data_IF_954048367020
#
_entry.id   IF_954048367020
#
_cell.length_a   1.000
_cell.length_b   1.000
_cell.length_c   1.000
_cell.angle_alpha   90.00
_cell.angle_beta   90.00
_cell.angle_gamma   90.00
#
_symmetry.space_group_name_H-M   'P 1'
#
loop_
_entity.id
_entity.type
_entity.pdbx_description
1 polymer ?
#
# COMPACT_ATOMS: atom_id res chain seq x y z
N UNK A 1 32.43 -12.23 -23.26
CA UNK A 1 30.76 -12.51 -24.28
C UNK A 1 29.78 -12.77 -22.73
N UNK A 2 28.76 -12.30 -23.11
CA UNK A 2 27.80 -12.26 -21.70
C UNK A 2 26.39 -12.48 -22.89
N UNK A 3 26.06 -14.43 -22.35
CA UNK A 3 25.24 -15.10 -22.71
C UNK A 3 24.06 -14.28 -22.28
N UNK A 4 22.82 -14.36 -23.97
CA UNK A 4 21.51 -13.55 -23.64
C UNK A 4 21.23 -14.78 -22.99
N UNK A 5 20.56 -13.89 -22.27
CA UNK A 5 19.29 -14.79 -21.28
C UNK A 5 18.08 -14.44 -21.92
N UNK A 6 17.31 -15.24 -21.83
CA UNK A 6 15.67 -14.52 -22.74
C UNK A 6 14.78 -14.03 -22.05
N UNK A 7 14.52 -12.92 -22.51
CA UNK A 7 13.40 -12.03 -22.00
C UNK A 7 12.09 -12.79 -21.34
N UNK A 8 11.64 -12.84 -20.04
CA UNK A 8 10.66 -13.28 -19.32
C UNK A 8 10.78 -14.02 -18.47
N UNK A 9 11.81 -14.11 -17.77
CA UNK A 9 11.81 -14.78 -16.21
C UNK A 9 11.89 -13.79 -14.97
N UNK A 10 11.15 -12.56 -15.25
CA UNK A 10 11.10 -11.29 -14.21
C UNK A 10 9.93 -10.76 -14.23
N UNK A 11 8.85 -10.80 -14.94
CA UNK A 11 7.77 -9.78 -15.10
C UNK A 11 6.80 -9.71 -14.15
N UNK A 12 7.41 -10.50 -12.72
CA UNK A 12 5.81 -10.42 -11.55
C UNK A 12 6.77 -8.98 -10.88
N UNK A 13 8.22 -8.66 -11.08
CA UNK A 13 8.59 -7.71 -10.24
C UNK A 13 8.71 -6.34 -10.74
N UNK A 14 8.72 -5.94 -11.95
CA UNK A 14 8.69 -4.99 -12.45
C UNK A 14 7.64 -4.78 -13.46
N UNK A 15 7.09 -3.39 -13.80
CA UNK A 15 5.99 -2.94 -14.70
C UNK A 15 7.23 -2.96 -15.94
N UNK A 16 6.66 -3.06 -16.87
CA UNK A 16 7.30 -2.52 -18.56
C UNK A 16 8.10 -1.00 -18.28
N UNK A 17 8.38 -0.56 -17.33
CA UNK A 17 9.44 1.02 -17.23
C UNK A 17 10.34 0.35 -16.15
N UNK A 18 10.71 -1.08 -15.73
CA UNK A 18 11.70 -1.80 -14.98
C UNK A 18 11.17 -1.03 -13.30
N UNK A 19 9.54 -0.66 -12.70
CA UNK A 19 9.82 -0.33 -11.44
C UNK A 19 9.02 -1.60 -11.48
N UNK A 20 9.73 -1.82 -9.67
CA UNK A 20 8.81 -2.93 -9.02
C UNK A 20 7.35 -2.62 -8.75
N UNK A 21 6.79 -3.33 -9.20
CA UNK A 21 5.27 -3.42 -9.32
C UNK A 21 4.89 -4.23 -7.84
N UNK A 22 5.66 -3.99 -6.75
CA UNK A 22 5.27 -4.50 -5.47
C UNK A 22 4.64 -3.69 -5.17
N UNK A 23 2.83 -3.55 -5.04
CA UNK A 23 2.43 -2.64 -4.19
C UNK A 23 2.06 -3.21 -2.71
N UNK A 24 3.03 -2.90 -1.96
CA UNK A 24 3.54 -3.35 -0.94
C UNK A 24 2.48 -3.07 0.14
N UNK A 25 1.41 -3.86 0.62
CA UNK A 25 0.53 -3.60 1.28
C UNK A 25 0.86 -2.93 2.83
N UNK A 26 1.87 -3.28 3.38
CA UNK A 26 2.51 -2.92 4.40
C UNK A 26 3.45 -2.21 4.79
N UNK A 27 4.55 -1.82 4.13
CA UNK A 27 5.77 -1.05 4.46
C UNK A 27 5.30 0.24 4.08
N UNK A 28 4.47 0.60 3.06
CA UNK A 28 4.26 2.45 2.72
C UNK A 28 2.75 2.23 4.19
N UNK A 29 1.85 1.03 4.39
CA UNK A 29 1.22 1.26 5.80
C UNK A 29 2.12 1.25 7.32
N UNK A 30 3.34 0.99 7.16
CA UNK A 30 4.08 1.58 8.55
C UNK A 30 3.88 2.97 8.47
N UNK A 31 4.67 3.48 7.86
CA UNK A 31 4.76 5.06 7.20
C UNK A 31 3.27 5.60 7.56
N UNK A 32 2.34 5.32 6.86
CA UNK A 32 1.15 5.94 6.47
C UNK A 32 0.88 5.19 8.11
N UNK A 33 1.61 4.83 8.90
CA UNK A 33 0.81 3.70 10.21
C UNK A 33 1.47 4.94 11.34
N UNK A 34 2.63 4.97 11.62
CA UNK A 34 3.26 6.29 12.22
C UNK A 34 2.43 7.76 12.10
N UNK A 35 2.32 8.25 10.42
CA UNK A 35 1.48 9.21 10.40
C UNK A 35 0.23 8.77 10.58
N UNK A 36 -0.73 7.54 11.15
CA UNK A 36 -1.98 7.68 10.81
C UNK A 36 -1.99 7.02 12.77
N UNK A 37 -1.35 6.35 13.36
CA UNK A 37 -1.10 5.98 14.38
C UNK A 37 -1.86 7.04 15.56
N UNK A 38 -1.38 8.40 15.65
CA UNK A 38 -1.86 9.74 15.99
C UNK A 38 -3.06 9.76 15.32
N UNK A 39 -3.88 9.54 14.72
CA UNK A 39 -5.06 10.38 13.65
C UNK A 39 -6.29 9.20 13.82
N UNK A 40 -6.67 8.04 14.34
CA UNK A 40 -8.13 8.08 15.37
C UNK A 40 -8.50 9.36 16.42
N UNK A 41 -8.35 10.15 15.81
CA UNK A 41 -9.40 11.36 16.48
C UNK A 41 -10.47 10.37 15.99
N UNK A 42 -11.07 10.22 17.65
CA UNK A 42 -12.83 10.26 18.19
C UNK A 42 -12.96 11.65 18.02
N UNK A 43 -13.09 11.79 17.09
CA UNK A 43 -14.57 13.01 16.71
C UNK A 43 -15.31 12.54 17.44
N UNK A 44 -15.45 13.76 18.91
CA UNK A 44 -16.45 14.06 19.87
C UNK A 44 -17.28 15.48 19.37
N UNK A 45 -18.02 14.88 18.33
CA UNK A 45 -18.71 16.12 17.65
C UNK A 45 -19.89 16.38 18.35
N UNK A 46 -20.02 17.06 19.09
CA UNK A 46 -21.65 17.67 19.99
C UNK A 46 -21.69 18.64 18.93
N UNK A 47 -23.12 18.19 18.51
CA UNK A 47 -24.10 18.99 18.40
C UNK A 47 -25.27 18.74 19.11
N UNK A 48 -26.43 18.89 19.91
CA UNK A 48 -27.60 18.67 20.34
C UNK A 48 -28.60 18.22 19.84
N UNK A 49 -28.84 16.57 19.02
CA UNK A 49 -29.85 16.52 18.74
C UNK A 49 -30.25 15.66 20.22
N UNK A 50 -31.37 16.15 20.56
CA UNK A 50 -31.89 15.38 21.73
C UNK A 50 -32.05 13.90 21.58
N UNK A 51 -31.15 13.09 21.58
CA UNK A 51 -31.03 11.69 22.09
C UNK A 51 -31.74 11.52 23.07
N UNK A 52 -32.21 10.39 22.61
CA UNK A 52 -32.92 9.07 24.17
C UNK A 52 -31.80 8.90 24.83
N UNK A 53 -31.86 9.25 26.32
CA UNK A 53 -30.54 8.80 27.43
C UNK A 53 -30.41 7.47 27.13
N UNK A 54 -31.11 6.89 26.16
CA UNK A 54 -31.00 4.99 25.90
C UNK A 54 -29.94 5.26 24.89
N UNK A 55 -30.32 5.56 23.59
CA UNK A 55 -29.27 5.94 22.62
C UNK A 55 -28.13 6.48 22.92
N UNK A 56 -27.90 7.42 23.88
CA UNK A 56 -26.71 7.75 24.07
C UNK A 56 -25.59 6.92 24.97
N UNK A 57 -26.57 6.19 25.49
CA UNK A 57 -25.20 5.09 26.42
C UNK A 57 -25.18 4.26 25.90
N UNK A 58 -25.64 3.91 24.95
CA UNK A 58 -25.02 2.18 23.94
C UNK A 58 -24.45 3.20 22.97
N UNK A 59 -24.64 4.83 22.66
CA UNK A 59 -23.08 4.70 21.69
C UNK A 59 -21.53 5.18 22.70
N UNK A 60 -22.03 5.60 24.41
CA UNK A 60 -20.84 5.33 24.95
C UNK A 60 -19.88 4.01 24.90
N UNK A 61 -21.09 2.89 25.39
CA UNK A 61 -20.55 1.27 25.17
C UNK A 61 -19.93 0.99 23.77
N UNK A 62 -20.63 1.10 22.74
CA UNK A 62 -19.70 0.63 21.40
C UNK A 62 -18.81 2.01 21.15
N UNK A 63 -18.62 2.56 21.87
CA UNK A 63 -17.38 3.63 21.80
C UNK A 63 -15.93 2.89 22.84
N UNK A 64 -16.87 2.88 23.88
CA UNK A 64 -15.90 2.42 24.97
C UNK A 64 -14.94 0.58 24.06
N UNK A 65 -16.28 0.10 23.63
CA UNK A 65 -15.63 -1.30 23.14
C UNK A 65 -15.03 -1.13 21.99
N UNK A 66 -14.50 -0.23 21.13
CA UNK A 66 -14.31 0.15 20.14
C UNK A 66 -12.85 0.39 20.34
N UNK A 67 -12.46 1.32 21.38
CA UNK A 67 -11.26 1.78 22.15
C UNK A 67 -10.45 0.32 22.61
N UNK A 68 -11.40 -0.51 23.05
CA UNK A 68 -10.45 -1.77 23.70
C UNK A 68 -10.09 -2.84 22.31
N UNK A 69 -10.49 -2.43 21.40
CA UNK A 69 -10.61 -3.77 19.74
C UNK A 69 -11.83 -4.55 20.18
N UNK A 70 -12.45 -4.55 21.06
CA UNK A 70 -14.19 -5.22 20.82
C UNK A 70 -14.70 -4.85 19.58
N UNK A 71 -14.29 -5.28 18.33
CA UNK A 71 -14.87 -4.78 17.33
C UNK A 71 -16.26 -5.78 17.01
N UNK A 72 -16.65 -6.48 17.93
CA UNK A 72 -17.90 -7.12 17.46
C UNK A 72 -18.60 -6.63 18.10
N UNK A 73 -18.28 -6.05 19.44
CA UNK A 73 -19.66 -5.55 20.13
C UNK A 73 -19.66 -3.67 20.05
N UNK A 74 -18.69 -3.66 19.55
CA UNK A 74 -18.80 -2.14 18.83
C UNK A 74 -19.56 -1.87 17.64
N UNK A 75 -19.70 -2.96 16.77
CA UNK A 75 -20.35 -2.64 15.68
C UNK A 75 -21.88 -3.39 15.95
N UNK A 76 -22.20 -4.04 17.06
CA UNK A 76 -23.42 -4.37 17.44
C UNK A 76 -24.33 -2.81 18.07
N UNK A 77 -23.29 -2.31 18.53
CA UNK A 77 -24.12 -1.10 19.16
C UNK A 77 -24.11 -0.12 18.30
N UNK A 78 -23.04 0.19 17.53
CA UNK A 78 -23.21 1.55 16.53
C UNK A 78 -24.47 1.09 15.70
N UNK A 79 -24.56 0.05 15.17
CA UNK A 79 -25.99 -0.76 14.42
C UNK A 79 -27.24 -0.11 15.23
N UNK A 80 -27.00 -0.26 16.45
CA UNK A 80 -28.49 0.05 16.82
C UNK A 80 -28.58 1.44 17.67
N UNK A 81 -27.74 2.30 17.60
CA UNK A 81 -27.82 3.59 17.45
C UNK A 81 -28.24 4.76 16.41
N UNK A 82 -28.04 3.42 14.91
CA UNK A 82 -27.98 3.97 13.68
C UNK A 82 -29.40 3.52 13.34
N UNK A 83 -29.92 2.01 13.93
CA UNK A 83 -31.54 1.94 14.22
C UNK A 83 -32.32 2.94 14.29
N UNK A 84 -32.04 3.73 15.66
CA UNK A 84 -33.05 4.33 16.29
C UNK A 84 -32.60 5.96 15.98
N UNK A 85 -31.19 6.15 15.12
CA UNK A 85 -30.94 7.74 15.27
C UNK A 85 -30.16 7.50 13.70
N UNK A 86 -31.18 7.09 12.54
CA UNK A 86 -30.69 6.92 11.07
C UNK A 86 -29.58 7.57 10.26
N UNK A 87 -29.70 8.86 10.72
CA UNK A 87 -28.69 10.11 10.74
C UNK A 87 -27.62 10.33 11.52
N UNK A 88 -27.35 9.04 12.49
CA UNK A 88 -26.06 9.84 13.38
C UNK A 88 -24.76 9.86 12.82
N UNK A 89 -24.13 10.99 12.19
CA UNK A 89 -22.89 10.80 11.64
C UNK A 89 -21.65 10.52 12.68
N UNK A 90 -21.55 10.39 14.09
CA UNK A 90 -20.81 9.68 14.62
C UNK A 90 -20.73 8.50 14.94
N UNK A 91 -21.95 7.55 15.04
CA UNK A 91 -21.86 6.29 14.61
C UNK A 91 -21.73 5.80 13.32
N UNK A 92 -21.93 6.81 12.42
CA UNK A 92 -21.62 6.18 10.98
C UNK A 92 -20.13 5.96 10.87
N UNK A 93 -19.56 7.25 11.34
CA UNK A 93 -18.15 7.41 11.53
C UNK A 93 -17.63 6.24 12.01
N UNK A 94 -17.65 6.02 13.52
CA UNK A 94 -17.09 5.01 14.34
C UNK A 94 -17.45 3.17 13.79
N UNK A 95 -18.92 2.88 13.30
CA UNK A 95 -19.05 2.05 12.43
C UNK A 95 -17.98 1.96 11.51
N UNK A 96 -17.62 2.86 10.55
CA UNK A 96 -17.08 2.96 9.34
C UNK A 96 -15.15 2.86 9.90
N UNK A 97 -15.16 3.01 10.99
CA UNK A 97 -13.43 2.92 11.78
C UNK A 97 -13.52 1.14 12.10
N UNK A 98 -14.79 0.49 12.91
CA UNK A 98 -14.71 -0.73 12.49
C UNK A 98 -14.56 -1.69 11.75
N UNK A 99 -15.23 -0.78 10.17
CA UNK A 99 -15.35 -2.24 9.32
C UNK A 99 -14.30 -1.60 8.68
N UNK A 100 -13.12 -0.69 9.07
CA UNK A 100 -11.77 -0.60 8.78
C UNK A 100 -10.88 -1.44 9.53
N UNK A 101 -11.08 -1.17 10.48
CA UNK A 101 -10.40 -2.40 11.57
C UNK A 101 -10.56 -3.85 10.95
N UNK A 102 -11.70 -4.13 10.60
CA UNK A 102 -11.96 -5.42 10.53
C UNK A 102 -11.67 -5.98 9.25
N UNK A 103 -11.07 -5.33 8.47
CA UNK A 103 -10.16 -5.30 6.91
C UNK A 103 -11.89 -5.20 5.64
N UNK A 104 -12.87 -4.75 6.54
CA UNK A 104 -14.30 -4.60 5.69
C UNK A 104 -14.32 -3.52 4.55
N UNK A 105 -13.31 -3.62 4.19
CA UNK A 105 -13.61 -1.85 3.38
C UNK A 105 -14.57 -1.38 2.36
N UNK A 106 -14.89 -2.63 1.88
CA UNK A 106 -16.58 -2.21 1.06
C UNK A 106 -17.25 -1.40 1.80
N UNK A 107 -17.57 -2.37 3.13
CA UNK A 107 -18.66 -1.44 3.93
C UNK A 107 -18.42 -0.39 4.46
N UNK A 108 -16.83 0.07 4.94
CA UNK A 108 -16.49 0.88 5.24
C UNK A 108 -16.54 2.38 4.36
N UNK A 109 -16.18 2.31 3.04
CA UNK A 109 -16.17 3.03 2.10
C UNK A 109 -18.12 3.49 1.90
N UNK A 110 -19.12 2.61 2.22
CA UNK A 110 -20.31 2.68 1.92
C UNK A 110 -20.94 3.57 2.90
N UNK A 111 -20.42 3.37 4.50
CA UNK A 111 -21.00 3.89 5.51
C UNK A 111 -20.59 5.46 5.47
N UNK A 112 -19.15 5.33 5.12
CA UNK A 112 -18.73 6.97 5.15
C UNK A 112 -18.94 7.51 4.10
N UNK A 113 -19.29 7.18 2.97
CA UNK A 113 -20.15 7.80 1.94
C UNK A 113 -21.47 8.04 2.24
N UNK A 114 -21.74 7.50 2.66
CA UNK A 114 -23.43 7.90 3.69
C UNK A 114 -23.31 9.11 4.39
N UNK A 115 -22.78 8.74 5.42
CA UNK A 115 -21.71 10.11 6.11
C UNK A 115 -21.72 11.81 5.38
N UNK A 116 -21.08 11.30 4.57
CA UNK A 116 -20.41 12.75 3.86
C UNK A 116 -21.76 13.17 3.07
N UNK A 117 -22.66 12.69 2.81
CA UNK A 117 -24.45 12.84 2.25
C UNK A 117 -24.43 13.84 2.79
N UNK A 118 -25.08 13.43 4.41
CA UNK A 118 -25.18 14.35 5.22
C UNK A 118 -24.77 15.34 5.70
N UNK A 119 -23.39 15.18 6.12
CA UNK A 119 -21.98 16.38 6.63
C UNK A 119 -21.11 16.31 5.42
N UNK A 120 -21.05 16.71 4.09
CA UNK A 120 -20.37 16.93 3.42
C UNK A 120 -18.74 17.93 3.71
N UNK A 121 -18.64 18.43 4.90
CA UNK A 121 -17.67 18.63 5.52
C UNK A 121 -17.08 17.90 6.32
N UNK A 122 -17.84 16.69 7.23
CA UNK A 122 -17.22 16.45 8.19
C UNK A 122 -15.54 15.67 7.87
N UNK A 123 -14.99 16.93 8.62
CA UNK A 123 -13.34 15.94 8.45
C UNK A 123 -12.82 14.62 9.05
N UNK A 124 -13.26 14.25 10.11
CA UNK A 124 -13.15 12.63 10.27
C UNK A 124 -13.48 11.65 10.05
N UNK A 125 -14.47 11.80 8.63
CA UNK A 125 -15.14 10.88 7.88
C UNK A 125 -14.48 11.51 6.63
N UNK A 126 -14.02 12.42 5.73
CA UNK A 126 -13.53 12.35 4.82
C UNK A 126 -11.60 11.92 5.06
N UNK A 127 -11.04 11.91 6.45
CA UNK A 127 -10.00 11.38 6.42
C UNK A 127 -9.79 10.40 6.95
N UNK A 128 -10.85 9.15 7.40
CA UNK A 128 -10.91 8.01 7.33
C UNK A 128 -11.45 7.42 5.93
N UNK A 129 -12.59 7.84 5.47
CA UNK A 129 -12.47 7.26 3.66
C UNK A 129 -11.58 7.90 3.04
N UNK A 130 -10.32 8.37 3.49
CA UNK A 130 -9.37 8.72 2.70
C UNK A 130 -8.31 7.81 2.78
N UNK A 131 -8.43 7.15 3.79
CA UNK A 131 -7.39 6.26 4.46
C UNK A 131 -7.68 4.76 4.28
N UNK A 132 -9.06 4.49 3.99
CA UNK A 132 -9.69 3.54 3.78
C UNK A 132 -9.04 3.30 2.20
N UNK A 133 -8.89 4.14 1.26
CA UNK A 133 -8.82 3.93 -0.09
C UNK A 133 -6.96 3.56 -0.13
N UNK A 134 -6.42 4.82 0.51
CA UNK A 134 -4.60 4.59 1.05
C UNK A 134 -4.80 3.02 1.20
N UNK A 135 -5.50 2.54 2.07
CA UNK A 135 -4.82 1.20 2.72
C UNK A 135 -4.84 0.07 1.16
N UNK A 136 -5.68 0.21 0.18
CA UNK A 136 -6.05 -0.22 -0.94
C UNK A 136 -5.09 0.03 -1.92
N UNK A 137 -4.03 0.90 -1.36
CA UNK A 137 -2.89 1.59 -2.77
C UNK A 137 -3.63 2.59 -3.97
N UNK A 138 -5.23 3.01 -3.45
CA UNK A 138 -5.94 3.41 -4.49
C UNK A 138 -5.90 4.75 -3.92
N UNK A 139 -4.92 5.52 -4.70
CA UNK A 139 -4.64 7.31 -4.60
C UNK A 139 -4.95 7.71 -5.18
N UNK A 140 -5.83 7.50 -6.34
CA UNK A 140 -6.90 8.15 -6.76
C UNK A 140 -7.67 8.36 -6.62
N UNK A 141 -8.47 7.28 -5.58
CA UNK A 141 -10.08 7.96 -5.35
C UNK A 141 -9.28 8.44 -3.92
N UNK A 142 -7.91 8.18 -3.25
CA UNK A 142 -7.58 9.05 -1.96
C UNK A 142 -7.94 10.20 -1.93
N UNK A 143 -6.92 10.84 -2.97
CA UNK A 143 -6.54 12.05 -3.54
C UNK A 143 -7.85 13.08 -3.06
N UNK A 144 -9.25 13.35 -3.79
CA UNK A 144 -10.13 14.06 -3.74
C UNK A 144 -10.53 14.45 -2.14
N UNK A 145 -10.33 13.48 -1.17
CA UNK A 145 -10.71 13.47 0.29
C UNK A 145 -9.70 14.28 0.95
N UNK A 146 -8.74 14.21 0.31
CA UNK A 146 -7.24 15.03 1.01
C UNK A 146 -6.92 15.95 0.74
N UNK A 147 -7.10 16.49 -0.87
CA UNK A 147 -7.52 17.87 -0.88
C UNK A 147 -8.67 19.01 -0.30
N UNK A 148 -9.81 18.14 -0.31
CA UNK A 148 -10.90 18.37 0.76
C UNK A 148 -10.32 19.02 1.84
N UNK A 149 -9.77 18.02 2.79
CA UNK A 149 -8.93 18.49 4.05
C UNK A 149 -8.11 19.64 4.05
N UNK A 150 -7.24 19.48 3.21
CA UNK A 150 -5.91 20.34 3.41
C UNK A 150 -6.76 22.08 2.75
N UNK A 151 -7.71 21.78 1.54
CA UNK A 151 -8.46 23.12 1.52
C UNK A 151 -9.28 23.76 2.36
N UNK A 152 -9.70 22.85 3.54
CA UNK A 152 -10.18 23.61 4.70
C UNK A 152 -8.86 24.20 5.93
N UNK A 153 -7.88 23.65 5.70
CA UNK A 153 -6.84 24.10 6.50
C UNK A 153 -5.47 23.57 6.29
N UNK A 154 -4.72 24.62 5.01
CA UNK A 154 -3.80 24.27 4.20
C UNK A 154 -2.28 24.31 4.96
N UNK A 155 -2.60 24.26 6.94
CA UNK A 155 -1.30 24.33 7.58
C UNK A 155 -1.55 22.79 8.34
N UNK A 156 -2.21 22.22 8.45
CA UNK A 156 -2.63 20.99 8.41
C UNK A 156 -1.27 20.13 8.00
N UNK A 157 -0.36 19.89 8.39
CA UNK A 157 0.98 19.03 7.92
C UNK A 157 0.52 17.69 7.81
N UNK A 158 -0.64 17.13 8.98
CA UNK A 158 -1.30 15.70 8.00
C UNK A 158 -1.91 15.57 6.74
N UNK A 159 -2.82 16.31 6.87
CA UNK A 159 -3.87 16.95 5.74
C UNK A 159 -3.07 16.55 4.52
N UNK A 160 -1.86 17.36 4.67
CA UNK A 160 -0.68 18.03 3.40
C UNK A 160 0.02 17.01 3.54
N UNK A 161 0.44 16.14 4.19
CA UNK A 161 1.42 15.08 3.81
C UNK A 161 0.45 13.56 3.38
N UNK A 162 -0.72 13.69 3.73
CA UNK A 162 -1.45 12.72 3.00
C UNK A 162 -1.48 13.06 1.55
N UNK A 163 -2.19 14.06 1.45
CA UNK A 163 -2.40 14.50 -0.30
C UNK A 163 -0.83 14.54 -0.85
N UNK A 164 0.19 14.77 -0.45
CA UNK A 164 1.12 14.41 -1.37
C UNK A 164 1.31 13.23 -1.19
N UNK A 165 1.47 12.40 -0.54
CA UNK A 165 1.32 10.79 -0.96
C UNK A 165 0.81 10.64 -1.51
N UNK A 166 -0.53 10.99 -2.10
CA UNK A 166 -1.31 10.42 -3.23
C UNK A 166 -0.85 10.92 -4.33
N UNK A 167 -0.40 12.02 -4.42
CA UNK A 167 0.02 13.04 -5.49
C UNK A 167 1.45 12.25 -5.67
N UNK A 168 2.86 11.82 -4.90
CA UNK A 168 3.68 10.91 -4.97
C UNK A 168 3.71 9.77 -6.19
N UNK A 169 2.62 8.88 -4.82
CA UNK A 169 2.73 7.52 -5.36
C UNK A 169 1.16 7.04 -6.36
N UNK A 170 0.66 8.40 -6.77
CA UNK A 170 -0.53 8.05 -7.44
C UNK A 170 0.20 8.89 -9.12
N UNK A 171 1.45 9.00 -9.36
CA UNK A 171 1.87 9.36 -10.45
C UNK A 171 2.12 11.19 -11.01
N UNK A 172 1.72 11.45 -10.00
CA UNK A 172 1.49 13.22 -10.30
C UNK A 172 2.78 13.87 -8.99
N UNK A 173 3.97 13.56 -8.94
CA UNK A 173 4.99 14.00 -7.94
C UNK A 173 5.27 15.52 -7.89
N UNK A 174 5.09 16.25 -8.84
CA UNK A 174 5.44 17.70 -9.17
C UNK A 174 3.91 18.50 -8.15
N UNK A 175 2.84 17.90 -8.51
CA UNK A 175 2.19 18.43 -7.04
C UNK A 175 2.15 18.41 -5.93
N UNK A 176 3.00 17.24 -5.37
CA UNK A 176 3.72 17.30 -3.66
C UNK A 176 4.35 18.59 -3.81
N UNK A 177 5.33 19.46 -4.59
CA UNK A 177 5.98 20.51 -3.92
C UNK A 177 4.69 21.78 -3.68
N UNK A 178 3.71 22.18 -4.06
CA UNK A 178 2.90 23.09 -4.26
C UNK A 178 2.51 22.84 -2.51
N UNK A 179 1.95 21.84 -2.67
CA UNK A 179 1.50 21.02 -1.23
C UNK A 179 2.28 20.97 -0.04
N UNK A 180 3.70 20.75 0.24
CA UNK A 180 4.48 20.40 1.22
C UNK A 180 5.40 21.70 1.09
N UNK A 181 5.76 22.91 0.06
CA UNK A 181 6.11 23.91 0.19
C UNK A 181 5.75 24.98 2.08
N UNK A 182 4.51 25.02 1.92
CA UNK A 182 4.01 26.00 3.20
C UNK A 182 4.81 25.21 4.70
N UNK A 183 4.60 23.74 4.51
CA UNK A 183 5.41 23.02 5.69
C UNK A 183 6.86 23.37 6.17
N UNK A 184 7.78 23.55 4.77
CA UNK A 184 9.51 24.04 4.84
C UNK A 184 9.51 25.23 5.99
N UNK A 185 8.49 26.23 5.80
CA UNK A 185 8.60 27.35 6.67
C UNK A 185 9.07 26.74 8.34
N UNK A 186 10.14 26.66 8.73
CA UNK A 186 10.13 26.60 9.98
C UNK A 186 10.54 24.84 10.35
N UNK A 187 10.24 24.08 11.20
CA UNK A 187 11.16 23.18 11.40
C UNK A 187 10.14 21.78 10.84
N UNK A 188 10.27 21.46 9.52
CA UNK A 188 9.78 20.66 8.45
C UNK A 188 9.56 18.98 9.04
N UNK A 189 8.43 18.41 9.21
CA UNK A 189 8.55 16.82 10.23
C UNK A 189 9.20 16.15 9.33
N UNK A 190 9.57 14.93 9.75
CA UNK A 190 10.45 13.94 8.69
C UNK A 190 9.94 13.44 7.95
N UNK A 191 8.44 13.22 8.04
CA UNK A 191 7.51 12.52 7.10
C UNK A 191 7.24 13.86 5.49
N UNK A 192 6.91 15.16 6.06
CA UNK A 192 7.22 16.09 4.72
C UNK A 192 8.48 16.19 4.29
N UNK A 193 9.80 16.26 5.23
CA UNK A 193 11.20 15.66 4.49
C UNK A 193 11.27 14.67 3.66
N UNK A 194 10.69 13.71 4.40
CA UNK A 194 10.81 12.48 3.42
C UNK A 194 9.79 12.36 1.96
N UNK A 195 8.50 12.86 2.13
CA UNK A 195 7.54 12.94 0.66
C UNK A 195 8.34 14.18 -0.85
N UNK A 196 8.70 15.11 0.18
CA UNK A 196 9.58 16.14 -0.45
C UNK A 196 11.02 15.55 -1.04
N UNK A 197 11.60 14.77 -0.22
CA UNK A 197 12.79 14.15 -1.12
C UNK A 197 12.49 12.97 -2.28
N UNK A 198 11.71 12.27 -1.76
CA UNK A 198 10.73 10.94 -2.82
C UNK A 198 10.19 11.66 -4.32
N UNK A 199 9.68 13.26 -4.20
CA UNK A 199 8.72 13.93 -4.82
C UNK A 199 10.20 14.22 -6.10
N UNK A 200 11.27 15.13 -5.40
CA UNK A 200 11.89 15.63 -6.19
C UNK A 200 13.01 14.56 -7.26
N UNK A 201 13.52 13.04 -6.38
CA UNK A 201 14.02 11.99 -7.10
C UNK A 201 13.05 11.80 -8.42
N UNK A 202 12.04 11.39 -7.45
CA UNK A 202 11.10 11.01 -8.65
C UNK A 202 10.83 12.18 -10.24
N UNK A 203 11.00 13.09 -10.15
CA UNK A 203 10.77 14.48 -10.86
C UNK A 203 12.33 14.47 -11.48
N UNK A 204 13.30 13.72 -11.31
CA UNK A 204 14.75 13.87 -12.41
C UNK A 204 15.46 14.44 -11.17
N UNK A 205 15.03 15.08 -10.56
CA UNK A 205 15.73 16.71 -9.34
C UNK A 205 16.79 15.93 -8.22
N UNK A 206 17.44 14.89 -8.53
CA UNK A 206 18.17 13.89 -7.63
C UNK A 206 18.70 14.93 -6.47
N UNK A 207 19.78 15.95 -7.15
CA UNK A 207 20.40 16.65 -6.04
C UNK A 207 19.44 17.39 -5.26
N UNK A 208 18.42 18.15 -5.68
CA UNK A 208 17.46 18.73 -4.51
C UNK A 208 17.07 17.46 -3.86
N UNK A 209 16.49 16.52 -3.90
CA UNK A 209 16.08 14.88 -3.55
C UNK A 209 17.12 15.03 -2.44
N UNK A 210 18.61 15.10 -2.49
CA UNK A 210 19.58 14.65 -1.14
C UNK A 210 19.86 15.47 -0.52
N UNK A 211 19.48 17.29 -0.99
CA UNK A 211 19.82 18.41 -0.15
C UNK A 211 18.25 18.01 1.42
N UNK A 212 17.50 17.66 0.19
CA UNK A 212 16.31 16.97 1.07
C UNK A 212 16.64 16.20 2.36
N UNK A 213 17.28 14.90 1.91
CA UNK A 213 17.13 14.03 2.45
C UNK A 213 18.27 14.27 3.82
N UNK A 214 19.75 14.90 3.13
CA UNK A 214 20.42 15.78 4.31
C UNK A 214 19.85 15.96 5.50
N UNK A 215 19.02 17.07 5.17
CA UNK A 215 18.02 18.12 6.39
C UNK A 215 17.26 16.59 7.09
N UNK A 216 16.57 15.83 6.56
CA UNK A 216 15.73 14.48 7.01
C UNK A 216 16.96 14.04 8.07
N UNK A 217 18.02 13.31 8.18
CA UNK A 217 19.39 13.02 9.08
C UNK A 217 19.68 13.98 10.04
N UNK A 218 19.60 14.94 9.52
CA UNK A 218 19.51 16.28 10.99
C UNK A 218 18.74 16.89 11.68
N UNK A 219 17.07 16.39 11.04
CA UNK A 219 16.09 16.50 11.71
C UNK A 219 15.27 15.46 12.29
N UNK A 220 16.02 14.40 12.42
CA UNK A 220 14.62 12.58 12.97
C UNK A 220 15.31 12.64 14.62
N UNK A 221 14.13 12.21 14.95
CA UNK A 221 14.63 11.95 16.84
C UNK A 221 15.71 11.04 16.85
N UNK A 222 16.03 10.15 16.02
CA UNK A 222 16.63 9.23 16.10
C UNK A 222 17.77 8.57 14.82
N UNK A 223 19.19 8.67 14.69
CA UNK A 223 19.80 8.24 13.54
C UNK A 223 19.44 7.29 13.03
N UNK A 224 18.86 6.25 13.58
CA UNK A 224 17.96 5.15 13.65
C UNK A 224 17.30 5.26 12.45
N UNK A 225 16.20 5.76 13.04
CA UNK A 225 15.03 6.30 12.41
C UNK A 225 15.14 7.28 11.26
N UNK A 226 16.04 8.33 11.02
CA UNK A 226 16.57 8.68 10.04
C UNK A 226 17.06 7.73 8.78
N UNK A 227 17.77 7.30 9.07
CA UNK A 227 18.73 6.18 8.21
C UNK A 227 17.46 5.02 7.60
N UNK A 228 16.57 4.82 8.33
CA UNK A 228 15.35 3.96 7.88
C UNK A 228 14.88 4.51 7.37
N UNK A 229 14.46 5.92 7.31
CA UNK A 229 13.51 7.04 6.42
C UNK A 229 13.93 7.13 4.70
N UNK A 230 15.44 7.27 4.98
CA UNK A 230 16.09 7.58 3.60
C UNK A 230 16.34 6.11 3.37
N UNK A 231 16.82 4.84 3.73
CA UNK A 231 16.68 3.90 2.83
C UNK A 231 15.08 3.66 2.33
N UNK A 232 14.09 3.95 2.47
CA UNK A 232 12.80 4.07 2.27
C UNK A 232 12.73 4.86 0.84
N UNK A 233 12.80 6.31 1.12
CA UNK A 233 13.44 7.10 -0.22
C UNK A 233 13.74 6.47 -1.29
N UNK A 234 15.02 6.24 -1.04
CA UNK A 234 16.21 5.66 -1.73
C UNK A 234 15.45 4.42 -2.58
N UNK A 235 14.76 3.50 -1.93
CA UNK A 235 14.28 2.34 -2.48
C UNK A 235 13.30 2.43 -3.38
N UNK A 236 11.90 3.45 -2.75
CA UNK A 236 11.16 3.88 -3.54
C UNK A 236 11.57 5.11 -4.91
N UNK A 237 12.61 5.47 -4.94
CA UNK A 237 13.57 6.28 -5.97
C UNK A 237 13.95 5.43 -6.93
N UNK A 238 14.35 3.62 -6.55
CA UNK A 238 14.80 2.84 -7.47
C UNK A 238 16.46 2.77 -7.07
N UNK A 239 16.47 3.57 -6.25
CA UNK A 239 18.24 3.60 -6.03
C UNK A 239 18.42 2.40 -4.87
N UNK A 240 18.66 1.73 -5.37
CA UNK A 240 18.68 0.06 -4.59
C UNK A 240 19.97 -0.01 -3.96
N UNK A 241 21.39 0.69 -3.88
CA UNK A 241 22.47 0.52 -3.42
C UNK A 241 22.59 1.50 -2.17
N UNK A 242 22.13 2.54 -2.35
CA UNK A 242 21.90 3.74 -1.71
C UNK A 242 20.68 3.29 -0.64
N UNK A 243 19.43 2.86 -0.30
CA UNK A 243 18.53 2.15 0.00
C UNK A 243 19.21 0.68 1.34
N UNK A 244 20.67 -0.08 0.48
CA UNK A 244 20.98 -0.99 1.51
C UNK A 244 22.27 -0.32 2.12
N UNK A 245 22.92 0.69 1.80
CA UNK A 245 23.75 2.12 3.14
C UNK A 245 22.64 2.08 3.57
N UNK A 246 21.67 2.84 3.68
CA UNK A 246 20.67 3.56 4.47
C UNK A 246 20.36 2.89 5.60
N UNK A 247 19.72 1.39 4.90
CA UNK A 247 19.11 0.46 5.97
C UNK A 247 20.15 -0.15 7.07
N UNK A 248 21.16 -0.64 6.32
CA UNK A 248 22.56 -1.06 7.17
C UNK A 248 22.98 0.18 8.24
N UNK A 249 22.49 0.98 8.02
CA UNK A 249 22.99 2.56 8.77
C UNK A 249 22.06 2.12 10.01
N UNK A 250 20.95 2.14 10.04
CA UNK A 250 20.05 1.92 10.94
C UNK A 250 20.02 1.02 11.87
N UNK A 251 20.59 -0.15 11.11
CA UNK A 251 20.82 -1.50 12.22
C UNK A 251 22.01 -1.43 12.96
N UNK A 252 22.95 -0.71 12.29
CA UNK A 252 24.27 -0.70 12.74
C UNK A 252 23.91 0.12 14.47
N UNK A 253 23.03 1.62 14.64
CA UNK A 253 22.38 2.12 15.13
C UNK A 253 21.70 1.30 16.75
N UNK A 254 20.74 0.58 15.56
CA UNK A 254 20.20 -0.19 16.30
C UNK A 254 19.25 -1.64 15.50
N UNK A 255 20.14 -2.63 16.03
CA UNK A 255 20.10 -3.84 15.49
C UNK A 255 18.91 -4.34 15.29
N UNK A 256 18.01 -3.98 16.47
CA UNK A 256 16.36 -4.46 16.20
C UNK A 256 15.34 -3.56 15.72
N UNK A 257 15.83 -2.64 14.97
CA UNK A 257 14.62 -1.53 14.21
C UNK A 257 14.09 -1.44 14.01
N UNK A 258 12.64 -1.76 13.87
CA UNK A 258 11.49 -2.21 13.64
C UNK A 258 11.15 -2.43 12.32
N UNK A 259 11.37 -3.55 11.40
CA UNK A 259 11.18 -3.76 9.76
C UNK A 259 12.31 -3.29 9.11
N UNK A 260 13.46 -3.09 10.13
CA UNK A 260 14.85 -2.42 8.54
C UNK A 260 15.27 -4.25 8.25
N UNK A 261 15.62 -4.84 8.92
CA UNK A 261 15.73 -6.36 8.21
C UNK A 261 14.84 -6.68 7.14
N UNK A 262 13.48 -6.72 7.57
CA UNK A 262 12.41 -6.73 5.79
C UNK A 262 12.45 -5.97 5.04
N UNK A 263 12.99 -4.64 4.83
CA UNK A 263 13.11 -3.58 4.03
C UNK A 263 14.61 -3.72 3.34
N UNK A 264 15.59 -4.09 4.04
CA UNK A 264 16.84 -4.86 3.63
C UNK A 264 16.51 -5.94 2.59
N UNK A 265 16.02 -7.21 3.19
CA UNK A 265 15.69 -7.96 2.16
C UNK A 265 15.01 -7.61 1.38
N UNK A 266 14.09 -6.46 0.88
CA UNK A 266 13.31 -6.23 0.02
C UNK A 266 14.86 -5.50 -1.27
N UNK A 267 15.39 -4.46 -0.46
CA UNK A 267 16.60 -4.12 -1.72
C UNK A 267 17.49 -5.13 -2.04
N UNK A 268 17.83 -6.18 -1.58
CA UNK A 268 18.57 -7.39 -1.97
C UNK A 268 17.57 -7.99 -3.17
N UNK A 269 16.02 -8.31 -2.93
CA UNK A 269 15.30 -8.78 -3.72
C UNK A 269 15.28 -8.17 -5.27
N UNK A 270 15.50 -7.07 -4.88
CA UNK A 270 15.20 -6.14 -6.09
C UNK A 270 17.17 -5.93 -6.81
N UNK A 271 17.92 -6.59 -5.93
CA UNK A 271 19.17 -6.35 -6.58
C UNK A 271 19.57 -8.18 -7.17
N UNK A 272 18.96 -8.71 -6.85
CA UNK A 272 18.79 -10.03 -7.44
C UNK A 272 19.69 -10.78 -6.28
N UNK A 273 20.04 -10.50 -5.17
CA UNK A 273 21.23 -10.92 -4.59
C UNK A 273 20.45 -12.03 -3.46
N UNK A 274 20.16 -13.06 -3.89
CA UNK A 274 18.50 -14.17 -2.98
C UNK A 274 19.51 -14.38 -2.17
N UNK A 275 20.03 -14.61 -1.73
CA UNK A 275 20.70 -15.25 -0.06
C UNK A 275 20.53 -14.52 0.77
N UNK A 276 21.41 -13.21 0.46
CA UNK A 276 21.35 -11.85 1.11
C UNK A 276 19.70 -11.37 1.73
N UNK A 277 19.10 -11.86 0.73
CA UNK A 277 18.18 -11.39 1.13
C UNK A 277 16.90 -12.20 1.57
N UNK A 278 17.17 -13.68 1.78
CA UNK A 278 16.95 -14.63 2.49
C UNK A 278 17.09 -14.46 3.63
N UNK A 279 18.63 -14.07 3.93
CA UNK A 279 19.37 -13.89 5.73
C UNK A 279 18.30 -12.68 5.97
N UNK A 280 17.93 -11.73 5.43
CA UNK A 280 17.50 -10.55 5.85
C UNK A 280 16.32 -10.74 5.80
N UNK A 281 15.21 -11.66 5.59
CA UNK A 281 13.96 -11.03 5.74
C UNK A 281 13.37 -12.89 6.69
N UNK A 282 14.92 -13.93 7.17
CA UNK A 282 14.83 -14.70 8.20
C UNK A 282 14.82 -13.73 9.44
N UNK A 283 15.79 -13.25 9.28
CA UNK A 283 16.36 -11.87 10.24
C UNK A 283 14.97 -11.05 11.25
N UNK A 284 14.04 -10.66 10.56
CA UNK A 284 12.90 -9.76 10.24
C UNK A 284 12.02 -10.38 11.34
N UNK A 285 12.07 -12.39 10.21
CA UNK A 285 10.96 -13.05 11.24
C UNK A 285 11.24 -13.57 12.46
N UNK A 286 12.84 -13.61 12.94
CA UNK A 286 13.42 -14.06 14.20
C UNK A 286 12.68 -12.62 15.19
N UNK A 287 12.50 -10.95 14.44
CA UNK A 287 12.23 -10.59 15.49
C UNK A 287 10.87 -10.40 15.72
N UNK A 288 9.78 -11.19 14.59
CA UNK A 288 8.46 -10.49 14.64
C UNK A 288 8.01 -11.38 13.38
N UNK A 289 7.49 -12.63 13.82
CA UNK A 289 7.31 -14.19 13.50
C UNK A 289 5.74 -13.69 12.89
N UNK A 290 5.18 -13.05 13.41
CA UNK A 290 4.29 -12.76 12.36
C UNK A 290 4.20 -11.35 11.29
N UNK A 291 5.24 -10.92 11.19
CA UNK A 291 5.62 -9.93 9.89
C UNK A 291 5.15 -10.59 8.69
N UNK A 292 3.69 -10.41 8.63
CA UNK A 292 2.97 -10.99 7.10
C UNK A 292 3.91 -10.30 5.85
N UNK A 293 4.08 -9.34 5.80
CA UNK A 293 5.46 -8.62 4.84
C UNK A 293 6.33 -9.58 4.70
N UNK A 294 7.19 -9.99 5.76
CA UNK A 294 8.53 -10.80 5.58
C UNK A 294 8.55 -12.24 5.23
N UNK A 295 6.80 -13.07 5.65
CA UNK A 295 6.43 -14.19 5.07
C UNK A 295 6.42 -14.02 4.06
N UNK A 296 5.61 -12.91 3.66
CA UNK A 296 5.55 -13.05 1.99
C UNK A 296 6.09 -12.67 1.01
N UNK A 297 7.22 -11.79 1.57
CA UNK A 297 8.59 -11.56 0.44
C UNK A 297 9.54 -13.12 0.34
N UNK A 298 9.45 -13.73 1.53
CA UNK A 298 10.29 -14.90 1.32
C UNK A 298 9.47 -16.21 0.69
N UNK A 299 8.43 -15.80 0.97
CA UNK A 299 7.47 -17.03 0.15
C UNK A 299 7.23 -16.54 -1.57
N UNK A 300 7.60 -15.43 -1.82
CA UNK A 300 8.06 -15.27 -3.17
C UNK A 300 9.03 -15.07 -3.69
N UNK A 301 10.45 -15.39 -2.71
CA UNK A 301 11.25 -15.06 -3.21
C UNK A 301 11.74 -16.93 -3.16
N UNK A 302 11.52 -17.75 -3.10
CA UNK A 302 11.51 -18.87 -3.10
C UNK A 302 10.99 -19.61 -4.15
N UNK A 303 9.76 -18.85 -4.59
CA UNK A 303 8.95 -18.91 -5.97
C UNK A 303 10.48 -18.96 -6.83
N UNK A 304 10.74 -17.31 -6.86
CA UNK A 304 11.62 -17.38 -7.80
C UNK A 304 12.54 -18.03 -7.83
N UNK A 305 13.38 -18.52 -6.36
CA UNK A 305 14.63 -19.76 -6.71
C UNK A 305 14.18 -21.02 -7.29
N UNK A 306 12.76 -21.50 -7.44
CA UNK A 306 12.09 -22.45 -7.90
C UNK A 306 12.28 -23.25 -6.35
N UNK A 307 11.90 -22.82 -5.39
CA UNK A 307 11.59 -23.72 -3.81
C UNK A 307 10.07 -23.84 -3.87
N UNK A 308 9.43 -24.37 -4.62
CA UNK A 308 7.99 -24.09 -4.37
C UNK A 308 7.30 -25.07 -3.13
N UNK A 309 8.41 -25.98 -2.53
CA UNK A 309 7.72 -26.45 -1.01
C UNK A 309 8.11 -25.84 -0.44
N UNK A 310 9.43 -25.23 0.12
CA UNK A 310 8.95 -23.59 0.83
C UNK A 310 8.51 -22.91 0.85
N UNK A 311 8.11 -22.62 -0.43
CA UNK A 311 7.61 -20.97 -0.37
C UNK A 311 5.93 -21.32 -0.38
N UNK A 312 5.15 -22.57 -0.75
CA UNK A 312 3.74 -22.58 -0.07
C UNK A 312 3.10 -22.30 1.30
N UNK A 313 3.81 -22.92 2.15
CA UNK A 313 2.93 -22.74 3.40
C UNK A 313 3.31 -21.57 4.11
N UNK A 314 4.16 -20.53 3.59
CA UNK A 314 4.43 -19.49 3.71
C UNK A 314 3.46 -18.57 3.29
N UNK A 315 3.38 -18.58 1.89
CA UNK A 315 2.61 -17.82 0.84
C UNK A 315 0.62 -18.11 1.42
N UNK A 316 0.87 -19.41 2.12
CA UNK A 316 -0.63 -19.87 2.78
C UNK A 316 -0.81 -19.11 3.71
N UNK A 317 -0.43 -18.90 4.88
CA UNK A 317 -0.26 -18.06 5.93
C UNK A 317 -0.20 -16.57 5.17
N UNK A 318 0.49 -15.83 4.40
CA UNK A 318 -0.14 -14.68 4.09
C UNK A 318 -1.29 -14.35 3.48
N UNK A 319 -1.75 -15.21 2.39
CA UNK A 319 -2.71 -15.00 1.57
C UNK A 319 -3.79 -15.06 2.62
N UNK A 320 -3.95 -16.15 3.78
CA UNK A 320 -4.57 -16.35 4.84
C UNK A 320 -5.22 -14.77 5.68
N UNK A 321 -3.71 -14.00 6.04
CA UNK A 321 -4.06 -13.05 6.28
C UNK A 321 -4.53 -11.49 5.90
N UNK A 322 -4.17 -11.65 4.65
CA UNK A 322 -4.38 -10.48 3.47
C UNK A 322 -5.13 -10.95 2.26
N UNK A 323 -6.34 -11.53 2.41
CA UNK A 323 -6.82 -11.99 0.87
C UNK A 323 -7.07 -11.12 0.20
N UNK A 324 -7.08 -10.07 0.17
CA UNK A 324 -6.86 -8.91 -1.01
C UNK A 324 -5.99 -8.83 -1.90
N UNK A 325 -4.79 -9.88 -1.35
CA UNK A 325 -3.64 -9.51 -1.74
C UNK A 325 -3.12 -10.62 -2.92
N UNK A 326 -3.79 -10.02 -4.24
CA UNK A 326 -3.41 -10.23 -5.97
C UNK A 326 -2.25 -11.16 -6.19
N UNK A 327 -1.41 -10.36 -5.53
CA UNK A 327 0.13 -11.08 -5.41
C UNK A 327 0.67 -11.93 -4.90
N UNK A 328 -0.11 -11.96 -3.15
CA UNK A 328 -0.28 -13.44 -2.87
C UNK A 328 -1.34 -15.13 -3.19
N UNK A 329 -1.96 -14.32 -3.81
CA UNK A 329 -2.91 -15.30 -4.54
C UNK A 329 -1.61 -15.73 -6.20
N UNK A 330 -1.49 -14.71 -6.42
CA UNK A 330 -0.79 -14.90 -7.63
C UNK A 330 0.60 -15.77 -6.93
N UNK A 331 1.38 -15.46 -6.46
CA UNK A 331 2.81 -16.25 -6.24
C UNK A 331 2.11 -17.63 -5.45
N UNK A 332 1.22 -18.06 -4.76
CA UNK A 332 0.83 -18.91 -4.44
C UNK A 332 0.39 -20.03 -5.42
N UNK A 333 -0.34 -19.46 -6.36
CA UNK A 333 -1.17 -19.98 -7.60
C UNK A 333 -0.12 -20.51 -8.71
N UNK A 334 1.07 -19.99 -8.50
CA UNK A 334 2.43 -19.51 -9.56
C UNK A 334 2.64 -21.12 -8.69
N UNK A 335 3.25 -21.18 -7.63
CA UNK A 335 4.11 -22.35 -6.75
C UNK A 335 3.31 -23.45 -6.90
N UNK A 336 2.24 -23.46 -6.52
CA UNK A 336 1.23 -24.76 -6.86
C UNK A 336 0.72 -25.35 -8.12
N UNK A 337 1.07 -24.46 -9.50
CA UNK A 337 1.05 -24.63 -10.66
C UNK A 337 2.98 -25.30 -10.82
N UNK A 338 3.48 -24.96 -10.63
CA UNK A 338 4.64 -24.90 -10.78
C UNK A 338 4.94 -26.68 -10.01
N UNK A 339 3.94 -27.10 -9.09
CA UNK A 339 4.04 -28.38 -8.20
C UNK A 339 2.93 -29.73 -9.23
N UNK A 340 2.87 -29.46 -10.13
CA UNK A 340 1.82 -30.29 -10.82
C UNK A 340 0.41 -29.78 -10.21
N UNK A 341 -0.20 -29.00 -9.51
CA UNK A 341 -1.23 -28.84 -8.94
C UNK A 341 -2.67 -28.03 -9.16
N UNK A 342 -2.38 -28.23 -10.34
CA UNK A 342 -3.29 -27.04 -11.54
C UNK A 342 -4.74 -26.85 -11.04
N UNK A 343 -5.45 -27.85 -9.83
CA UNK A 343 -6.63 -27.99 -9.57
C UNK A 343 -6.69 -26.80 -8.08
N UNK A 344 -5.76 -26.56 -7.70
CA UNK A 344 -5.65 -26.05 -6.31
C UNK A 344 -5.05 -24.65 -7.06
N UNK A 345 -4.19 -24.48 -7.78
CA UNK A 345 -3.29 -23.75 -8.42
C UNK A 345 -4.92 -22.21 -9.50
N UNK A 346 -5.35 -22.90 -10.05
CA UNK A 346 -6.51 -22.44 -10.83
C UNK A 346 -7.28 -21.37 -9.65
N UNK A 347 -7.94 -22.11 -9.00
CA UNK A 347 -8.97 -20.82 -8.35
C UNK A 347 -8.20 -19.77 -7.89
N UNK A 348 -6.68 -19.71 -7.01
CA UNK A 348 -5.96 -18.70 -6.82
C UNK A 348 -5.79 -17.96 -7.93
N UNK A 349 -5.32 -18.35 -9.09
CA UNK A 349 -5.02 -17.46 -10.16
C UNK A 349 -6.20 -16.48 -10.63
N UNK A 350 -7.61 -17.21 -10.69
CA UNK A 350 -9.15 -16.61 -10.74
C UNK A 350 -9.05 -15.76 -9.68
N UNK A 351 -8.86 -16.04 -8.73
CA UNK A 351 -8.93 -15.04 -7.34
C UNK A 351 -8.14 -13.63 -7.82
N UNK A 352 -6.73 -14.02 -7.99
CA UNK A 352 -5.64 -12.96 -8.71
C UNK A 352 -5.85 -12.21 -9.82
N UNK A 353 -6.63 -12.77 -10.83
CA UNK A 353 -7.45 -11.70 -12.01
C UNK A 353 -8.48 -10.98 -11.46
N UNK A 354 -9.23 -11.19 -10.15
CA UNK A 354 -10.05 -10.55 -10.03
C UNK A 354 -9.90 -8.88 -9.17
N UNK A 355 -8.65 -9.42 -8.61
CA UNK A 355 -8.18 -8.78 -7.66
C UNK A 355 -7.33 -7.41 -8.52
N UNK A 356 -6.84 -7.64 -9.52
CA UNK A 356 -5.44 -7.24 -10.79
C UNK A 356 -6.09 -7.59 -11.68
N UNK A 357 -7.20 -7.06 -12.58
CA UNK A 357 -7.53 -7.46 -13.93
C UNK A 357 -6.45 -6.77 -15.20
N UNK A 358 -5.75 -6.46 -14.89
CA UNK A 358 -4.81 -5.27 -15.65
C UNK A 358 -3.25 -5.69 -15.72
N UNK A 359 -3.12 -7.27 -14.67
CA UNK A 359 -2.47 -8.06 -15.08
C UNK A 359 -1.77 -9.33 -16.13
N UNK A 360 -1.04 -8.88 -16.65
CA UNK A 360 -0.86 -9.78 -17.96
C UNK A 360 -0.21 -11.32 -17.30
N UNK A 361 0.29 -11.47 -16.65
CA UNK A 361 1.38 -12.73 -15.59
C UNK A 361 0.16 -13.27 -15.29
N UNK A 362 -0.74 -12.65 -15.00
CA UNK A 362 -1.96 -13.40 -13.40
C UNK A 362 -2.53 -14.26 -14.84
N UNK A 363 -2.89 -13.79 -16.28
CA UNK A 363 -4.05 -14.35 -17.16
C UNK A 363 -3.05 -15.29 -17.64
N UNK A 364 -1.58 -15.32 -18.16
CA UNK A 364 -0.83 -15.95 -18.42
C UNK A 364 -0.80 -17.52 -17.81
N UNK A 365 -0.47 -17.04 -16.32
CA UNK A 365 -0.34 -18.21 -15.39
C UNK A 365 -1.78 -18.98 -15.30
N UNK A 366 -2.89 -18.12 -15.51
CA UNK A 366 -4.39 -19.02 -15.50
C UNK A 366 -4.09 -19.58 -16.89
N UNK A 367 -4.34 -19.09 -17.96
CA UNK A 367 -4.24 -19.83 -18.97
C UNK A 367 -3.43 -21.20 -18.95
N UNK A 368 -2.20 -21.35 -18.47
CA UNK A 368 -1.75 -22.43 -18.09
C UNK A 368 -2.24 -23.33 -17.38
N UNK A 369 -2.70 -22.96 -16.20
CA UNK A 369 -3.55 -23.75 -15.28
C UNK A 369 -5.04 -24.39 -15.92
N UNK A 370 -5.61 -23.20 -16.32
CA UNK A 370 -6.64 -23.97 -17.28
C UNK A 370 -6.38 -24.88 -18.10
N UNK A 371 -5.22 -25.11 -19.44
CA UNK A 371 -5.23 -25.63 -19.79
C UNK A 371 -4.43 -27.51 -19.56
N UNK A 372 -3.57 -27.14 -18.63
CA UNK A 372 -3.62 -28.19 -17.50
C UNK A 372 -4.80 -29.19 -17.44
N UNK A 373 -6.14 -28.57 -16.97
CA UNK A 373 -6.92 -29.31 -16.29
C UNK A 373 -7.82 -29.76 -17.25
N UNK A 374 -7.63 -29.47 -18.83
CA UNK A 374 -8.50 -29.62 -20.15
C UNK A 374 -9.37 -28.11 -20.19
N UNK A 375 -9.66 -27.45 -19.69
CA UNK A 375 -10.55 -26.41 -19.75
C UNK A 375 -10.26 -25.23 -21.17
N UNK A 376 -9.81 -26.04 -21.79
CA UNK A 376 -8.92 -25.25 -23.27
C UNK A 376 -9.62 -23.77 -24.04
N UNK A 377 -10.86 -23.76 -23.69
CA UNK A 377 -11.96 -22.32 -24.49
C UNK A 377 -11.68 -21.30 -23.26
N UNK A 378 -11.78 -21.74 -21.73
CA UNK A 378 -11.41 -20.87 -20.75
C UNK A 378 -9.50 -20.06 -20.84
N UNK A 379 -9.14 -21.20 -21.02
CA UNK A 379 -7.75 -20.61 -21.32
C UNK A 379 -7.13 -19.80 -22.42
N UNK A 380 -8.32 -20.33 -23.91
CA UNK A 380 -8.12 -19.53 -24.98
C UNK A 380 -8.72 -18.02 -24.63
N UNK A 381 -9.44 -17.57 -23.25
CA UNK A 381 -10.04 -16.08 -23.14
C UNK A 381 -9.25 -15.70 -22.15
N UNK A 382 -8.08 -16.62 -21.39
CA UNK A 382 -7.22 -16.07 -20.67
C UNK A 382 -5.96 -15.11 -21.38
N UNK A 383 -5.67 -15.95 -22.54
CA UNK A 383 -4.32 -16.13 -23.18
C UNK A 383 -5.07 -14.39 -23.88
N UNK A 384 -6.06 -13.98 -24.58
CA UNK A 384 -6.77 -13.28 -25.00
C UNK A 384 -6.77 -12.12 -24.57
N UNK A 385 -6.95 -11.78 -22.88
CA UNK A 385 -6.77 -11.07 -21.86
C UNK A 385 -5.13 -10.46 -22.07
N UNK A 386 -4.63 -11.39 -21.93
CA UNK A 386 -3.21 -11.10 -22.12
C UNK A 386 -2.44 -9.88 -23.51
N UNK A 387 -2.92 -10.42 -24.56
CA UNK A 387 -3.09 -9.80 -26.10
C UNK A 387 -3.94 -8.24 -25.83
N UNK A 388 -4.81 -8.24 -25.11
CA UNK A 388 -5.49 -6.95 -24.89
C UNK A 388 -4.86 -6.43 -24.03
N UNK A 389 -4.27 -6.37 -23.17
CA UNK A 389 -3.63 -5.69 -22.31
C UNK A 389 -2.13 -5.18 -22.70
N UNK A 390 -1.27 -6.11 -23.35
CA UNK A 390 -0.51 -5.86 -24.12
C UNK A 390 -0.81 -4.76 -25.12
N UNK A 391 -2.11 -4.59 -26.24
CA UNK A 391 -2.53 -3.84 -26.91
C UNK A 391 -2.46 -2.69 -26.53
N UNK A 392 -3.17 -2.37 -25.26
CA UNK A 392 -3.12 -1.42 -24.51
C UNK A 392 -2.07 -0.32 -23.79
N UNK A 393 -1.26 -1.56 -23.35
CA UNK A 393 -0.01 -0.56 -23.03
C UNK A 393 0.62 -0.17 -23.84
N UNK A 394 0.91 -0.76 -25.13
CA UNK A 394 1.71 -0.22 -26.32
C UNK A 394 1.02 1.41 -27.09
N UNK A 395 -0.52 1.29 -26.78
CA UNK A 395 -1.17 2.29 -27.28
C UNK A 395 -0.66 3.43 -26.49
N UNK A 396 -1.15 3.15 -25.10
CA UNK A 396 -0.61 3.98 -24.23
C UNK A 396 0.88 4.63 -24.09
N UNK A 397 1.77 4.02 -24.39
CA UNK A 397 2.81 4.35 -24.78
C UNK A 397 3.18 5.26 -25.81
N UNK A 398 2.96 4.85 -26.84
CA UNK A 398 2.82 5.63 -27.87
C UNK A 398 1.83 6.90 -28.14
N UNK A 399 0.89 7.11 -27.43
CA UNK A 399 0.37 8.24 -27.02
C UNK A 399 1.43 9.00 -26.37
N UNK A 400 1.49 8.58 -24.91
CA UNK A 400 3.20 9.40 -24.33
C UNK A 400 3.84 9.96 -25.08
N UNK A 401 4.37 9.03 -25.74
CA UNK A 401 5.88 9.31 -26.83
C UNK A 401 5.31 10.38 -27.65
N UNK A 402 4.05 10.72 -28.72
CA UNK A 402 3.60 11.24 -29.21
C UNK A 402 3.34 13.38 -28.00
N UNK A 403 2.67 12.80 -27.10
CA UNK A 403 2.59 13.90 -25.92
C UNK A 403 4.02 14.68 -25.77
N UNK A 404 4.90 13.73 -25.53
CA UNK A 404 6.13 14.70 -24.98
C UNK A 404 6.88 15.05 -26.42
N UNK A 405 6.74 14.87 -27.69
CA UNK A 405 7.40 15.31 -29.14
C UNK A 405 6.59 16.72 -29.32
N UNK A 406 5.34 16.61 -28.66
CA UNK A 406 4.03 17.76 -29.13
C UNK A 406 5.07 19.12 -28.17
N UNK A 407 5.61 18.85 -26.79
CA UNK A 407 5.57 19.68 -25.79
C UNK A 407 7.43 20.20 -26.02
N UNK A 408 8.63 18.86 -26.87
CA UNK A 408 9.89 19.44 -27.02
C UNK A 408 9.68 20.95 -28.80
N UNK A 409 8.56 20.97 -29.29
CA UNK A 409 8.58 21.93 -30.49
C UNK A 409 7.60 23.22 -30.32
N UNK A 410 7.67 23.67 -29.04
CA UNK A 410 7.65 25.20 -28.57
C UNK A 410 8.48 25.52 -27.96
#
# INVERSE_FOLDING_TARGET
>A
MPGNLAPGQFEGFMDADGRLVLKTLQSKAKILKSLAVLAFATVLCCAPVRSDSSTEKIFESASAALRKGDYAAAEVGFRKVLQAEPRNIGAMSNLGVVYSRTLRYARAIEIYKRALRLSPREQGVLLNLGLVYLKQDDYGRAKPYFERLHRMDPKNAQAANLLATCLVYGGEPAGAFEVLKPLMEGTPDPATLYLLGVAYSRCGQAEAGEQIFAKLLTNASTKAQASFLLGQAYYDSARFEEAEQAFKSALEVDAHFPGAHRELGKVYISLRRSEEAEKELRAALDQDGEDTSAIYFLGALYVQNGEYRKSVPLLEQAHKVIPDSWSAAYYLGKAKLKMNQARNAVPLLEEAAELNPDEPSVFYLLATGLKALGRNQEAKAALKRVSELHATSLEAEKKALRDANVVGTR
#
